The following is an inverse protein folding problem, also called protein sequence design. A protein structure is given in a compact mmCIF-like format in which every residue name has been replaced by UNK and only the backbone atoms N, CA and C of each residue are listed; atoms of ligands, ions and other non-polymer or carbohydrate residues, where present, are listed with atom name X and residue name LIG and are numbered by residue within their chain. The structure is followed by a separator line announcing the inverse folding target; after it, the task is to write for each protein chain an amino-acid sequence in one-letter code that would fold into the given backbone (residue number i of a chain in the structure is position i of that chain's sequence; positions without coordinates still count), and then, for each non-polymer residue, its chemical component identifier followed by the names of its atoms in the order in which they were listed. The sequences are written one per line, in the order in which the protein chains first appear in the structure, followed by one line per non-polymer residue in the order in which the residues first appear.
data_IF_467312599176
#
_entry.id   IF_467312599176
#
_cell.length_a   1.000
_cell.length_b   1.000
_cell.length_c   1.000
_cell.angle_alpha   90.00
_cell.angle_beta   90.00
_cell.angle_gamma   90.00
#
_symmetry.space_group_name_H-M   'P 1'
#
loop_
_entity.id
_entity.type
_entity.pdbx_description
1 polymer ?
#
# COMPACT_ATOMS: atom_id res chain seq x y z
N UNK A 1 -8.73 -6.07 -14.50
CA UNK A 1 -9.71 -4.71 -14.12
C UNK A 1 -8.98 -4.26 -12.64
N UNK A 2 -7.62 -3.85 -13.00
CA UNK A 2 -6.87 -4.33 -11.60
C UNK A 2 -6.92 -3.66 -10.76
N UNK A 3 -7.39 -4.11 -9.24
CA UNK A 3 -7.32 -4.11 -8.27
C UNK A 3 -6.69 -2.99 -7.70
N UNK A 4 -5.76 -1.91 -8.21
CA UNK A 4 -5.18 -1.01 -6.95
C UNK A 4 -5.67 -0.28 -5.52
N UNK A 5 -6.65 0.10 -5.99
CA UNK A 5 -7.15 0.85 -4.93
C UNK A 5 -8.89 -0.03 -4.36
N UNK A 6 -8.81 -0.10 -3.11
CA UNK A 6 -10.24 -0.59 -2.58
C UNK A 6 -10.28 0.16 -1.24
N UNK A 7 -11.67 0.34 -1.15
CA UNK A 7 -12.49 1.21 -0.53
C UNK A 7 -12.46 0.84 0.90
N UNK A 8 -12.78 1.57 2.12
CA UNK A 8 -12.38 0.72 3.29
C UNK A 8 -13.80 0.26 3.29
N UNK A 9 -15.24 0.95 2.89
CA UNK A 9 -16.42 0.46 3.49
C UNK A 9 -16.96 -0.99 2.36
N UNK A 10 -15.66 -1.52 1.73
CA UNK A 10 -15.41 -2.90 0.89
C UNK A 10 -14.92 -3.60 1.34
N UNK A 11 -13.91 -3.30 2.67
CA UNK A 11 -13.27 -4.08 3.59
C UNK A 11 -13.79 -4.69 4.34
N UNK A 12 -13.21 -5.79 4.39
CA UNK A 12 -13.15 -7.05 5.60
C UNK A 12 -12.12 -7.77 6.15
N UNK A 13 -12.00 -8.84 7.22
CA UNK A 13 -11.04 -9.74 7.76
C UNK A 13 -10.66 -10.85 6.57
N UNK A 14 -11.39 -10.98 5.51
CA UNK A 14 -10.86 -11.71 4.55
C UNK A 14 -10.43 -11.15 3.64
N UNK A 15 -9.56 -9.57 3.50
CA UNK A 15 -9.20 -9.39 2.88
C UNK A 15 -7.80 -8.59 3.21
N UNK A 16 -7.31 -9.33 4.14
CA UNK A 16 -5.70 -9.28 4.56
C UNK A 16 -4.82 -9.42 3.84
N UNK A 17 -4.80 -10.15 2.80
CA UNK A 17 -4.02 -10.91 1.96
C UNK A 17 -3.94 -9.55 0.75
N UNK A 18 -4.68 -9.31 0.51
CA UNK A 18 -4.95 -7.85 0.04
C UNK A 18 -4.64 -6.63 0.33
N UNK A 19 -4.89 -5.94 1.44
CA UNK A 19 -4.34 -4.17 2.14
C UNK A 19 -3.68 -4.81 3.54
N UNK A 20 -3.19 -5.95 3.82
CA UNK A 20 -2.47 -6.04 4.91
C UNK A 20 -3.91 -6.08 6.33
N UNK A 21 -3.47 -6.56 7.34
CA UNK A 21 -4.23 -6.82 8.57
C UNK A 21 -4.96 -5.14 9.46
N UNK A 22 -4.14 -4.21 9.12
CA UNK A 22 -4.68 -2.62 9.83
C UNK A 22 -5.95 -2.11 8.69
N UNK A 23 -5.43 -2.45 7.42
CA UNK A 23 -6.78 -1.83 6.13
C UNK A 23 -7.77 -2.46 6.67
N UNK A 24 -8.05 -3.73 6.64
CA UNK A 24 -9.07 -5.22 6.81
C UNK A 24 -9.54 -4.72 8.13
N UNK A 25 -8.71 -4.21 9.48
CA UNK A 25 -9.56 -4.19 10.53
C UNK A 25 -9.73 -2.64 10.60
N UNK A 26 -10.06 -1.67 9.61
CA UNK A 26 -10.40 -0.43 9.76
C UNK A 26 -11.86 -0.61 8.69
N UNK A 27 -11.50 -1.85 7.84
CA UNK A 27 -13.27 -1.94 7.34
C UNK A 27 -14.34 -2.72 8.26
N UNK A 28 -13.77 -3.84 8.95
CA UNK A 28 -14.74 -4.55 9.81
C UNK A 28 -15.07 -3.01 10.46
N UNK A 29 -14.62 -2.03 11.41
CA UNK A 29 -14.96 -1.14 11.90
C UNK A 29 -16.08 -0.40 11.65
N UNK A 30 -15.63 0.00 10.01
CA UNK A 30 -16.83 0.51 9.40
C UNK A 30 -18.07 0.15 9.11
N UNK A 31 -17.88 -1.15 9.04
CA UNK A 31 -19.01 -2.07 8.14
C UNK A 31 -19.90 -2.59 9.45
N UNK A 32 -19.19 -2.89 10.90
CA UNK A 32 -19.69 -3.25 12.04
C UNK A 32 -20.14 -2.28 13.03
N UNK A 33 -19.62 -0.92 13.10
CA UNK A 33 -19.82 -0.10 14.37
C UNK A 33 -20.24 1.30 13.44
N UNK A 34 -21.11 1.17 12.26
CA UNK A 34 -21.65 2.72 12.13
C UNK A 34 -22.93 2.40 12.43
N UNK A 35 -23.50 1.31 12.47
CA UNK A 35 -24.54 1.32 13.77
C UNK A 35 -24.86 1.60 15.06
N UNK A 36 -23.62 1.70 15.73
CA UNK A 36 -23.22 2.42 17.04
C UNK A 36 -22.38 3.73 17.73
N UNK A 37 -22.75 4.19 16.64
CA UNK A 37 -22.68 6.24 16.20
C UNK A 37 -21.35 6.50 16.04
N UNK A 38 -20.40 5.15 15.99
CA UNK A 38 -19.02 5.50 15.70
C UNK A 38 -18.65 5.61 14.37
N UNK A 39 -18.82 6.98 14.05
CA UNK A 39 -18.31 7.43 12.73
C UNK A 39 -16.66 7.58 12.26
N UNK A 40 -16.23 6.68 11.44
CA UNK A 40 -15.11 7.07 11.07
C UNK A 40 -14.95 7.50 9.36
N UNK A 41 -13.76 7.88 9.02
CA UNK A 41 -13.73 8.63 7.97
C UNK A 41 -13.82 8.16 7.04
N UNK A 42 -14.46 7.46 5.67
CA UNK A 42 -14.37 7.02 4.71
C UNK A 42 -12.70 7.28 4.13
N UNK A 43 -12.24 6.41 3.17
CA UNK A 43 -10.83 6.32 2.83
C UNK A 43 -10.45 5.26 1.66
N UNK A 44 -9.91 4.66 1.26
CA UNK A 44 -8.93 3.37 0.48
C UNK A 44 -8.12 3.41 0.73
N UNK A 45 -7.66 1.90 0.71
CA UNK A 45 -6.44 1.82 0.84
C UNK A 45 -5.76 1.09 -0.72
N UNK A 46 -4.60 1.22 -0.44
CA UNK A 46 -4.15 0.38 -2.29
C UNK A 46 -3.70 -1.18 -1.42
N UNK A 47 -3.36 -1.59 -2.67
CA UNK A 47 -3.38 -3.37 -2.65
C UNK A 47 -2.13 -3.49 -2.82
N UNK A 48 -1.66 -4.87 -2.05
CA UNK A 48 -0.39 -4.99 -2.39
C UNK A 48 -0.28 -6.21 -3.73
N UNK A 49 -1.56 -5.97 -4.99
CA UNK A 49 -1.00 -5.89 -6.10
C UNK A 49 -0.32 -4.58 -6.72
N UNK A 50 -1.04 -3.64 -6.47
CA UNK A 50 -0.31 -2.30 -6.70
C UNK A 50 0.77 -2.21 -6.18
N UNK A 51 1.09 -2.58 -4.99
CA UNK A 51 2.66 -2.88 -4.91
C UNK A 51 3.51 -3.97 -5.65
N UNK A 52 3.16 -4.54 -5.53
CA UNK A 52 4.11 -5.44 -6.71
C UNK A 52 3.75 -5.04 -7.95
N UNK A 53 3.39 -4.34 -8.32
CA UNK A 53 3.26 -3.92 -9.88
C UNK A 53 4.21 -2.43 -9.92
N UNK A 54 4.35 -2.01 -8.72
CA UNK A 54 5.18 -1.12 -8.80
C UNK A 54 6.38 -1.47 -8.25
N UNK A 55 6.92 -2.43 -7.51
CA UNK A 55 7.78 -3.21 -7.57
C UNK A 55 8.47 -3.75 -8.98
N UNK A 56 7.74 -4.04 -9.90
CA UNK A 56 8.12 -4.78 -10.80
C UNK A 56 8.87 -3.45 -12.14
N UNK A 57 8.21 -2.34 -11.57
CA UNK A 57 8.55 -0.97 -12.12
C UNK A 57 10.29 -0.82 -12.22
N UNK A 58 11.39 -0.93 -13.55
CA UNK A 58 12.21 -0.12 -13.67
C UNK A 58 13.09 -1.31 -12.86
N UNK A 59 12.85 -2.94 -13.17
CA UNK A 59 13.48 -4.16 -12.15
C UNK A 59 13.85 -3.21 -10.83
N UNK A 60 13.04 -2.75 -10.17
CA UNK A 60 13.24 -2.82 -8.57
C UNK A 60 13.23 -3.84 -7.73
N UNK A 61 12.43 -4.76 -7.83
CA UNK A 61 12.73 -6.01 -7.06
C UNK A 61 13.68 -6.48 -7.29
N UNK A 62 14.37 -6.85 -8.56
CA UNK A 62 15.48 -7.82 -8.50
C UNK A 62 16.71 -7.05 -8.20
N UNK A 63 16.93 -5.58 -8.17
CA UNK A 63 17.64 -4.71 -7.59
C UNK A 63 17.84 -4.85 -6.12
N UNK A 64 16.30 -4.76 -5.03
CA UNK A 64 16.15 -4.98 -4.30
C UNK A 64 16.21 -6.24 -3.35
N UNK A 65 15.96 -7.32 -4.10
CA UNK A 65 16.70 -8.59 -3.84
C UNK A 65 18.15 -9.55 -4.34
N UNK A 66 18.60 -8.39 -5.07
CA UNK A 66 20.28 -8.71 -5.17
C UNK A 66 21.02 -8.05 -3.78
N UNK A 67 20.47 -7.04 -3.56
CA UNK A 67 21.21 -6.18 -2.55
C UNK A 67 21.00 -6.66 -0.98
N UNK A 68 20.01 -7.57 -0.36
CA UNK A 68 19.37 -8.20 0.11
C UNK A 68 19.75 -9.76 0.21
N UNK A 69 20.32 -10.20 -1.15
CA UNK A 69 21.01 -11.49 -0.91
C UNK A 69 22.34 -12.22 -0.66
N UNK A 70 22.92 -10.39 -0.77
CA UNK A 70 24.31 -10.42 -0.28
C UNK A 70 24.66 -9.44 1.34
N UNK A 71 23.50 -9.67 2.21
CA UNK A 71 23.83 -9.08 3.21
C UNK A 71 23.44 -9.72 4.41
N UNK A 72 24.53 -9.61 5.01
CA UNK A 72 24.72 -9.82 6.39
C UNK A 72 23.59 -9.03 7.29
N UNK A 73 22.25 -9.80 7.63
CA UNK A 73 21.44 -8.69 8.76
C UNK A 73 22.18 -8.48 10.49
N UNK A 74 23.42 -9.53 10.67
CA UNK A 74 23.97 -9.27 11.70
C UNK A 74 24.41 -8.47 11.89
N UNK A 75 25.50 -7.43 10.71
CA UNK A 75 26.70 -6.46 10.44
C UNK A 75 25.22 -5.54 10.82
N UNK A 76 24.95 -4.78 11.77
CA UNK A 76 24.18 -3.83 12.09
C UNK A 76 24.46 -2.23 11.23
N UNK A 77 25.81 -2.22 10.61
CA UNK A 77 26.11 -1.03 9.50
C UNK A 77 25.58 -1.36 8.60
N UNK A 78 26.08 -2.72 7.81
CA UNK A 78 25.90 -3.10 6.76
C UNK A 78 23.77 -2.85 6.21
N UNK A 79 23.59 -3.12 7.10
CA UNK A 79 21.94 -3.35 7.02
C UNK A 79 21.11 -1.68 7.22
N UNK A 80 22.13 -1.08 8.17
CA UNK A 80 21.51 0.57 8.10
C UNK A 80 21.59 1.17 6.74
N UNK A 81 22.81 0.74 6.03
CA UNK A 81 23.50 1.30 4.81
C UNK A 81 22.48 0.85 3.98
N UNK A 82 22.45 -0.73 3.45
CA UNK A 82 21.54 -1.37 2.91
C UNK A 82 20.20 -0.76 2.68
N UNK A 83 19.40 -0.78 4.17
CA UNK A 83 18.48 0.04 4.37
C UNK A 83 17.75 1.23 3.63
N UNK A 84 19.01 2.13 3.98
CA UNK A 84 18.86 3.25 3.66
C UNK A 84 19.02 3.56 1.60
N UNK A 85 19.67 2.58 1.30
CA UNK A 85 19.88 2.55 -0.06
C UNK A 85 18.26 2.12 -0.84
N UNK A 86 18.08 1.00 -0.01
CA UNK A 86 16.59 0.10 -0.74
C UNK A 86 15.51 1.34 -0.44
N UNK A 87 15.79 2.28 0.73
CA UNK A 87 14.52 3.33 0.42
C UNK A 87 14.33 4.48 -0.60
N UNK A 88 16.20 4.59 -0.52
CA UNK A 88 16.09 5.53 -1.67
C UNK A 88 15.83 5.30 -2.95
N UNK A 89 16.16 4.10 -3.35
CA UNK A 89 15.45 3.64 -5.00
C UNK A 89 14.08 3.30 -4.78
N UNK A 90 13.22 2.93 -3.50
CA UNK A 90 11.73 3.38 -3.77
C UNK A 90 11.14 4.60 -3.58
N UNK A 91 12.08 5.30 -3.40
CA UNK A 91 11.58 7.42 -3.29
C UNK A 91 11.68 7.97 -4.38
N UNK A 92 12.67 7.31 -5.69
CA UNK A 92 13.31 8.15 -6.46
C UNK A 92 12.29 6.95 -7.53
N UNK A 93 11.71 5.65 -7.50
CA UNK A 93 10.89 5.35 -8.42
C UNK A 93 9.38 5.82 -8.77
N UNK A 94 9.32 6.55 -10.06
CA UNK A 94 7.65 7.01 -10.00
C UNK A 94 7.03 5.90 -9.93
N UNK A 95 5.55 5.88 -9.73
CA UNK A 95 4.64 5.62 -10.01
C UNK A 95 4.15 5.18 -11.63
N UNK A 96 4.27 4.24 -12.15
CA UNK A 96 3.33 3.72 -13.13
C UNK A 96 2.05 4.71 -13.20
N UNK A 97 1.82 5.02 -14.48
CA UNK A 97 0.67 5.87 -14.91
C UNK A 97 -0.83 5.24 -13.97
N UNK A 98 -0.96 3.75 -14.24
CA UNK A 98 -2.01 3.26 -14.35
C UNK A 98 -2.11 3.68 -12.50
N UNK A 99 -0.98 3.37 -11.71
CA UNK A 99 -1.40 3.35 -10.23
C UNK A 99 -1.76 5.04 -9.77
N UNK A 100 -0.88 5.86 -10.77
CA UNK A 100 -1.18 7.21 -10.42
C UNK A 100 -2.76 7.71 -10.53
N UNK A 101 -3.04 7.97 -11.71
CA UNK A 101 -4.40 7.88 -11.95
C UNK A 101 -5.24 7.39 -11.07
N UNK A 102 -5.33 5.33 -10.62
CA UNK A 102 -6.00 5.12 -9.88
C UNK A 102 -5.93 5.78 -8.63
N UNK A 103 -5.00 6.34 -7.84
CA UNK A 103 -5.06 6.91 -7.07
C UNK A 103 -5.49 8.55 -6.67
N UNK A 104 -5.38 9.05 -8.09
CA UNK A 104 -5.80 10.47 -8.20
C UNK A 104 -7.88 10.40 -8.31
N UNK A 105 -8.05 9.40 -8.77
CA UNK A 105 -9.48 9.34 -9.55
C UNK A 105 -10.11 8.67 -7.83
N UNK A 106 -9.29 8.20 -7.00
CA UNK A 106 -10.25 7.51 -5.75
C UNK A 106 -9.88 8.74 -4.51
N UNK A 107 -8.64 9.53 -5.11
CA UNK A 107 -8.49 10.51 -4.47
C UNK A 107 -9.65 11.52 -4.41
N UNK A 108 -9.89 12.09 -5.72
CA UNK A 108 -10.67 13.32 -6.16
C UNK A 108 -12.36 13.00 -5.68
N UNK A 109 -12.53 11.61 -5.76
CA UNK A 109 -13.80 10.73 -5.26
C UNK A 109 -13.95 11.23 -3.86
N UNK A 110 -13.43 10.67 -3.05
CA UNK A 110 -13.14 11.01 -1.48
C UNK A 110 -13.44 11.86 -0.77
N UNK A 111 -12.77 13.29 -1.49
CA UNK A 111 -13.34 14.89 -1.74
C UNK A 111 -14.75 14.90 -2.25
N UNK A 112 -14.99 14.55 -2.84
CA UNK A 112 -16.68 14.56 -3.58
C UNK A 112 -17.28 14.16 -2.22
N UNK A 113 -16.99 12.90 -1.60
CA UNK A 113 -18.00 12.35 -0.64
C UNK A 113 -17.78 13.10 0.62
N UNK A 114 -16.88 13.81 0.95
CA UNK A 114 -16.45 14.46 2.37
C UNK A 114 -17.70 15.62 2.48
N UNK A 115 -18.94 16.07 3.45
CA UNK A 115 -19.65 16.85 3.24
C UNK A 115 -18.52 17.97 3.98
#
# INVERSE_FOLDING_TARGET
MDNYILWFNELGMNDVERVGGKNASLGEMISNLAGAGVSVPNGFATTAHAYREFLAHENLADRINQALAVLDVDDVNALAKTGAEIRSWIINTPFQPALDQAIEAAFAMMIADTP
#
